data_IF_749897596531
#
_entry.id   IF_749897596531
#
_cell.length_a   1.000
_cell.length_b   1.000
_cell.length_c   1.000
_cell.angle_alpha   90.00
_cell.angle_beta   90.00
_cell.angle_gamma   90.00
#
_symmetry.space_group_name_H-M   'P 1'
#
loop_
_entity.id
_entity.type
_entity.pdbx_description
1 polymer ?
#
# COMPACT_ATOMS: atom_id res chain seq x y z
N UNK A 1 0.94 -21.50 10.94
CA UNK A 1 0.07 -19.54 10.31
C UNK A 1 1.27 -19.03 11.63
N UNK A 2 1.61 -18.36 11.00
CA UNK A 2 2.25 -17.31 11.68
C UNK A 2 1.69 -15.98 12.06
N UNK A 3 0.83 -16.17 12.74
CA UNK A 3 -0.28 -14.75 13.20
C UNK A 3 0.20 -13.41 13.11
N UNK A 4 1.99 -13.04 13.56
CA UNK A 4 2.38 -11.46 13.33
C UNK A 4 2.35 -11.53 12.18
N UNK A 5 3.07 -11.95 11.22
CA UNK A 5 3.09 -12.16 9.82
C UNK A 5 1.98 -11.65 8.74
N UNK A 6 1.05 -12.51 9.73
CA UNK A 6 -1.03 -11.82 8.78
C UNK A 6 -1.10 -10.65 9.28
N UNK A 7 -0.86 -10.50 10.57
CA UNK A 7 -1.15 -9.08 11.38
C UNK A 7 -0.43 -7.98 10.70
N UNK A 8 0.96 -8.07 10.50
CA UNK A 8 1.68 -7.64 9.44
C UNK A 8 1.44 -6.83 8.39
N UNK A 9 1.09 -8.26 7.54
CA UNK A 9 0.37 -7.83 6.12
C UNK A 9 -0.84 -7.14 5.82
N UNK A 10 -1.52 -7.41 6.70
CA UNK A 10 -3.16 -6.90 6.92
C UNK A 10 -2.59 -5.59 7.56
N UNK A 11 -2.21 -4.91 8.21
CA UNK A 11 -1.37 -3.69 8.25
C UNK A 11 -1.32 -3.12 7.49
N UNK A 12 0.03 -3.36 6.95
CA UNK A 12 0.48 -2.73 5.67
C UNK A 12 -0.68 -2.74 4.50
N UNK A 13 -1.10 -3.28 4.15
CA UNK A 13 -2.48 -3.10 3.29
C UNK A 13 -3.72 -2.36 3.79
N UNK A 14 -3.69 -2.22 4.71
CA UNK A 14 -4.45 -1.36 5.61
C UNK A 14 -4.07 0.25 5.33
N UNK A 15 -2.80 0.25 5.62
CA UNK A 15 -1.93 1.58 5.41
C UNK A 15 -2.04 1.95 4.33
N UNK A 16 -1.65 1.01 2.99
CA UNK A 16 -1.52 1.33 2.12
C UNK A 16 -2.95 1.69 1.22
N UNK A 17 -4.13 1.10 1.74
CA UNK A 17 -5.53 1.41 0.98
C UNK A 17 -5.96 2.64 1.63
N UNK A 18 -5.48 3.38 2.58
CA UNK A 18 -6.16 5.00 3.23
C UNK A 18 -4.82 5.55 2.52
N UNK A 19 -3.66 5.30 1.87
CA UNK A 19 -2.85 6.56 1.86
C UNK A 19 -3.62 6.43 -0.02
N UNK A 20 -3.78 4.99 -0.93
CA UNK A 20 -4.69 5.81 -2.19
C UNK A 20 -5.76 6.18 -1.90
N UNK A 21 -6.31 5.99 -1.09
CA UNK A 21 -7.79 6.62 -0.28
C UNK A 21 -7.66 7.99 -0.46
N UNK A 22 -6.69 8.73 -0.05
CA UNK A 22 -6.09 10.09 0.28
C UNK A 22 -5.80 10.79 -0.93
N UNK A 23 -4.68 10.11 -1.79
CA UNK A 23 -4.48 10.50 -3.04
C UNK A 23 -5.88 10.74 -4.02
N UNK A 24 -6.96 9.83 -3.97
CA UNK A 24 -8.30 9.86 -4.56
C UNK A 24 -8.86 10.95 -3.98
N UNK A 25 -8.81 10.73 -3.08
CA UNK A 25 -10.02 12.12 -2.10
C UNK A 25 -9.23 13.74 -2.50
N UNK A 26 -7.95 13.75 -2.61
CA UNK A 26 -7.29 14.85 -2.59
C UNK A 26 -8.07 15.04 -4.53
N UNK A 27 -7.49 14.42 -5.35
CA UNK A 27 -8.15 14.34 -6.82
C UNK A 27 -9.55 15.13 -6.79
N UNK A 28 -10.05 13.99 -6.21
CA UNK A 28 -11.87 14.55 -5.92
C UNK A 28 -11.61 16.18 -5.33
N UNK A 29 -11.78 16.56 -4.22
CA UNK A 29 -11.78 17.69 -3.57
C UNK A 29 -11.14 18.94 -4.29
N UNK A 30 -10.16 18.56 -5.10
CA UNK A 30 -9.37 19.37 -6.44
C UNK A 30 -10.56 19.87 -7.39
N UNK A 31 -11.61 18.86 -7.63
CA UNK A 31 -12.45 18.77 -8.31
C UNK A 31 -12.06 18.14 -10.00
N UNK A 32 -10.58 16.91 -9.84
CA UNK A 32 -10.61 16.16 -11.12
C UNK A 32 -11.23 15.74 -11.08
N UNK A 33 -12.17 14.97 -12.30
CA UNK A 33 -12.42 13.75 -13.16
C UNK A 33 -11.74 12.68 -12.65
N UNK A 34 -10.42 12.28 -12.85
CA UNK A 34 -9.00 11.54 -12.96
C UNK A 34 -7.78 11.87 -12.54
N UNK A 35 -7.29 10.92 -11.79
CA UNK A 35 -5.68 10.91 -11.16
C UNK A 35 -4.89 11.96 -12.35
N UNK A 36 -4.30 12.66 -11.46
CA UNK A 36 -2.87 13.40 -12.74
C UNK A 36 -1.81 11.61 -13.01
N UNK A 37 -1.36 11.79 -13.87
CA UNK A 37 -0.20 10.72 -14.46
C UNK A 37 0.78 10.50 -12.87
N UNK A 38 0.92 11.97 -12.35
CA UNK A 38 2.06 12.13 -11.15
C UNK A 38 1.18 11.30 -9.68
N UNK A 39 -0.08 11.48 -9.84
CA UNK A 39 -0.84 10.33 -8.67
C UNK A 39 -0.81 9.00 -9.23
N UNK A 40 -0.89 8.79 -10.16
CA UNK A 40 -1.01 7.28 -10.69
C UNK A 40 0.59 6.45 -10.68
N UNK A 41 1.63 7.24 -10.80
CA UNK A 41 2.87 7.19 -10.71
C UNK A 41 3.39 6.91 -9.37
N UNK A 42 2.40 7.61 -8.23
CA UNK A 42 2.88 7.66 -7.20
C UNK A 42 2.13 6.15 -6.45
N UNK A 43 0.93 6.03 -6.87
CA UNK A 43 0.30 4.81 -6.36
C UNK A 43 1.23 3.94 -6.82
N UNK A 44 1.41 3.64 -8.14
CA UNK A 44 2.57 2.30 -8.40
C UNK A 44 3.33 2.40 -7.66
N UNK A 45 4.44 3.10 -7.29
CA UNK A 45 5.44 3.27 -6.42
C UNK A 45 5.25 2.93 -5.44
N UNK A 46 4.33 3.55 -4.25
CA UNK A 46 4.38 3.22 -3.00
C UNK A 46 3.61 1.57 -3.16
N UNK A 47 2.74 1.26 -4.02
CA UNK A 47 1.89 -0.39 -3.80
C UNK A 47 3.30 -1.53 -4.57
N UNK A 48 4.12 -0.71 -5.36
CA UNK A 48 5.20 -1.66 -5.40
C UNK A 48 6.18 -1.95 -4.46
N UNK A 49 6.40 -1.26 -3.12
CA UNK A 49 7.34 -0.70 -2.32
C UNK A 49 6.81 -1.38 -0.97
N UNK A 50 5.36 -1.25 -0.54
CA UNK A 50 4.53 -2.00 -0.07
C UNK A 50 4.91 -3.72 -0.20
N UNK A 51 4.17 -3.94 -1.37
CA UNK A 51 4.67 -5.66 -1.77
C UNK A 51 5.47 -6.22 -1.74
N UNK A 52 6.99 -5.36 -2.18
CA UNK A 52 8.29 -5.45 -1.66
C UNK A 52 8.32 -5.98 -0.08
N UNK A 53 7.98 -4.77 0.53
CA UNK A 53 8.57 -5.18 1.72
C UNK A 53 7.62 -6.67 2.84
N UNK A 54 6.10 -6.89 1.71
CA UNK A 54 5.34 -7.87 2.71
C UNK A 54 6.13 -9.18 1.86
N UNK A 55 7.08 -9.47 0.74
CA UNK A 55 7.58 -10.60 -0.01
C UNK A 55 8.66 -10.73 0.96
N UNK A 56 9.58 -9.70 1.33
CA UNK A 56 10.80 -9.75 1.84
C UNK A 56 10.77 -9.70 3.16
N UNK A 57 9.74 -10.04 3.80
CA UNK A 57 9.37 -10.58 5.24
C UNK A 57 10.24 -11.76 5.19
N UNK A 58 11.40 -11.87 5.83
CA UNK A 58 12.24 -13.42 6.09
C UNK A 58 11.08 -14.70 6.75
N UNK A 59 10.80 -15.31 6.17
CA UNK A 59 9.69 -16.71 6.70
C UNK A 59 10.66 -17.00 8.42
N UNK A 60 10.44 -16.84 9.25
CA UNK A 60 11.25 -17.17 10.40
C UNK A 60 11.34 -18.91 10.50
N UNK A 61 12.58 -18.94 10.27
CA UNK A 61 12.43 -20.60 10.63
C UNK A 61 12.65 -21.06 11.56
N UNK A 62 11.26 -21.70 11.60
CA UNK A 62 10.93 -22.66 12.93
C UNK A 62 12.05 -23.74 12.99
N UNK A 63 13.00 -23.24 13.64
CA UNK A 63 13.86 -24.86 14.15
C UNK A 63 13.19 -25.72 14.57
#
# INVERSE_FOLDING_TARGET
MNYSKLDFDYFAISELTKEIGSIVQNSLDAGNTDLSSSDVEHILKITSDVTCKIKSQPEELTV
#
